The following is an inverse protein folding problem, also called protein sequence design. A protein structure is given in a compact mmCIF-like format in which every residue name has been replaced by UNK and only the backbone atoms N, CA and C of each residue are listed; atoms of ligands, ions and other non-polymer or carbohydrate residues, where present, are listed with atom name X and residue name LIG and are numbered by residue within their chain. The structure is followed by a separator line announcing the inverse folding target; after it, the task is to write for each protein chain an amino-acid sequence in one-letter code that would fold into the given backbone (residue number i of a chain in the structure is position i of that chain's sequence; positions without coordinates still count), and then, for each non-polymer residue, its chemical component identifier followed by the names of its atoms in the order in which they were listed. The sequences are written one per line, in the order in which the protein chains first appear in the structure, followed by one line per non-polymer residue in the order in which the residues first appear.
data_IF_369049163357
#
_entry.id   IF_369049163357
#
_cell.length_a   1.000
_cell.length_b   1.000
_cell.length_c   1.000
_cell.angle_alpha   90.00
_cell.angle_beta   90.00
_cell.angle_gamma   90.00
#
_symmetry.space_group_name_H-M   'P 1'
#
loop_
_entity.id
_entity.type
_entity.pdbx_description
1 polymer ?
#
# COMPACT_ATOMS: atom_id res chain seq x y z
N UNK A 1 9.56 13.00 -14.75
CA UNK A 1 9.87 11.50 -14.36
C UNK A 1 8.46 10.89 -14.12
N UNK A 2 8.14 10.02 -15.23
CA UNK A 2 6.93 9.11 -14.86
C UNK A 2 7.25 7.54 -15.24
N UNK A 3 8.57 7.23 -15.51
CA UNK A 3 8.85 5.81 -15.81
C UNK A 3 9.38 5.12 -14.41
N UNK A 4 9.07 4.23 -14.11
CA UNK A 4 9.58 3.69 -12.88
C UNK A 4 10.75 3.01 -12.96
N UNK A 5 11.14 2.67 -14.38
CA UNK A 5 12.18 2.58 -14.26
C UNK A 5 13.34 3.19 -14.09
N UNK A 6 13.32 4.13 -14.14
CA UNK A 6 14.54 5.02 -14.05
C UNK A 6 14.72 5.58 -12.45
N UNK A 7 15.76 5.69 -11.69
CA UNK A 7 16.10 6.83 -11.20
C UNK A 7 15.75 7.85 -11.03
N UNK A 8 15.67 8.78 -9.83
CA UNK A 8 15.84 9.73 -9.98
C UNK A 8 17.44 10.57 -10.59
N UNK A 9 17.56 11.93 -11.06
CA UNK A 9 18.72 12.48 -11.10
C UNK A 9 19.64 12.40 -9.81
N UNK A 10 20.78 12.44 -9.50
CA UNK A 10 21.63 12.50 -8.13
C UNK A 10 21.53 13.77 -7.99
N UNK A 11 21.27 14.60 -8.94
CA UNK A 11 21.28 16.11 -8.31
C UNK A 11 19.86 16.59 -7.56
N UNK A 12 18.85 15.95 -7.85
CA UNK A 12 17.68 15.90 -7.48
C UNK A 12 17.67 16.85 -5.90
N UNK A 13 17.29 17.69 -5.48
CA UNK A 13 17.09 18.30 -3.98
C UNK A 13 16.22 17.06 -3.08
N UNK A 14 16.92 17.04 -2.18
CA UNK A 14 16.17 15.99 -0.67
C UNK A 14 16.09 16.88 0.50
N UNK A 15 14.43 16.70 0.39
CA UNK A 15 14.07 17.70 1.63
C UNK A 15 13.05 16.53 2.87
N UNK A 16 13.53 17.26 3.60
CA UNK A 16 13.03 16.15 4.53
C UNK A 16 11.78 16.60 5.24
N UNK A 17 10.68 16.04 5.49
CA UNK A 17 9.76 16.24 5.62
C UNK A 17 9.09 16.00 7.47
N UNK A 18 9.82 14.86 7.89
CA UNK A 18 9.92 14.61 9.44
C UNK A 18 10.11 13.19 9.68
N UNK A 19 10.15 12.81 10.88
CA UNK A 19 9.90 10.87 11.43
C UNK A 19 8.86 10.44 11.75
N UNK A 20 8.94 9.21 11.42
CA UNK A 20 7.58 8.16 11.24
C UNK A 20 8.92 7.23 12.62
N UNK A 21 8.02 7.52 13.72
CA UNK A 21 8.22 6.64 14.84
C UNK A 21 7.60 5.62 15.43
N UNK A 22 8.29 4.15 15.13
CA UNK A 22 7.05 2.95 16.19
C UNK A 22 7.27 3.09 17.32
N UNK A 23 6.06 2.93 18.25
CA UNK A 23 6.10 2.82 19.17
C UNK A 23 5.38 1.66 20.22
N UNK A 24 4.99 1.42 19.41
CA UNK A 24 4.28 -0.15 19.83
C UNK A 24 3.66 -1.05 18.46
N UNK A 25 3.76 -2.24 19.17
CA UNK A 25 3.00 -3.45 18.62
C UNK A 25 2.13 -3.57 18.73
N UNK A 26 0.71 -3.82 17.52
CA UNK A 26 -0.66 -4.43 17.56
C UNK A 26 -0.63 -5.50 18.83
N UNK A 27 -1.90 -5.36 19.44
CA UNK A 27 -2.75 -6.32 19.81
C UNK A 27 -3.05 -7.22 18.90
N UNK A 28 -2.77 -8.83 19.03
CA UNK A 28 -3.32 -9.38 17.26
C UNK A 28 -2.40 -9.07 16.40
N UNK A 29 -1.49 -9.37 16.49
CA UNK A 29 -1.21 -8.83 14.96
C UNK A 29 -1.11 -9.80 13.79
N UNK A 30 -1.17 -11.01 14.69
CA UNK A 30 -1.79 -11.69 13.49
C UNK A 30 -2.85 -11.62 12.96
N UNK A 31 -3.78 -11.32 13.57
CA UNK A 31 -5.00 -10.79 13.36
C UNK A 31 -5.44 -9.64 12.14
N UNK A 32 -4.77 -8.92 12.84
CA UNK A 32 -4.80 -7.45 12.86
C UNK A 32 -3.76 -7.12 11.15
N UNK A 33 -2.80 -7.98 11.08
CA UNK A 33 -2.00 -8.13 9.66
C UNK A 33 -3.03 -8.43 8.47
N UNK A 34 -3.78 -9.43 8.78
CA UNK A 34 -5.02 -9.78 7.23
C UNK A 34 -6.15 -8.92 7.63
N UNK A 35 -6.24 -7.87 8.09
CA UNK A 35 -7.46 -6.76 7.67
C UNK A 35 -6.56 -5.98 7.28
N UNK A 36 -5.48 -5.03 7.61
CA UNK A 36 -5.08 -4.31 7.15
C UNK A 36 -4.91 -3.96 5.55
N UNK A 37 -5.14 -2.61 4.61
CA UNK A 37 -5.25 -3.02 3.65
C UNK A 37 -3.83 -1.92 2.88
N UNK A 38 -3.24 -1.80 2.31
CA UNK A 38 -2.72 -0.58 2.05
C UNK A 38 -3.01 -0.63 0.05
N UNK A 39 -3.19 0.87 0.07
CA UNK A 39 -2.99 0.77 -1.55
C UNK A 39 -2.56 2.09 -1.94
N UNK A 40 -1.86 1.83 -3.46
CA UNK A 40 -0.89 2.94 -3.70
C UNK A 40 -1.87 4.67 -3.80
N UNK A 41 -3.28 4.55 -4.25
CA UNK A 41 -3.85 5.08 -4.71
C UNK A 41 -4.58 5.78 -3.70
N UNK A 42 -4.71 5.33 -2.43
CA UNK A 42 -5.87 6.07 -1.63
C UNK A 42 -5.09 7.06 -0.67
N UNK A 43 -5.25 8.37 -1.92
CA UNK A 43 -4.52 9.57 -1.33
C UNK A 43 -5.56 10.57 -0.71
N UNK A 44 -4.89 11.45 -0.17
CA UNK A 44 -5.62 12.41 0.31
C UNK A 44 -5.36 13.97 -0.13
N UNK A 45 -6.18 14.86 0.25
CA UNK A 45 -5.71 16.18 -0.31
C UNK A 45 -4.58 16.78 -0.41
N UNK A 46 -4.41 17.30 -1.66
CA UNK A 46 -2.40 17.91 -2.12
C UNK A 46 -1.50 17.01 -2.31
N UNK A 47 -2.57 15.80 -2.72
CA UNK A 47 -1.46 14.23 -3.43
C UNK A 47 -1.86 13.73 -4.51
N UNK A 48 -1.65 14.07 -5.56
CA UNK A 48 -2.25 13.31 -6.81
C UNK A 48 -1.48 12.53 -7.45
N UNK A 49 -2.15 10.99 -8.19
CA UNK A 49 -1.26 10.46 -9.06
C UNK A 49 -0.58 11.06 -10.28
N UNK A 50 1.11 10.20 -10.71
CA UNK A 50 1.13 10.66 -11.55
C UNK A 50 0.51 9.81 -13.08
N UNK A 51 1.76 10.09 -14.28
CA UNK A 51 0.73 9.46 -15.12
C UNK A 51 1.51 7.83 -15.63
N UNK A 52 2.39 7.40 -14.38
CA UNK A 52 3.08 6.66 -14.48
C UNK A 52 1.94 4.66 -14.18
N UNK A 53 1.98 4.53 -15.84
CA UNK A 53 1.02 3.36 -15.54
C UNK A 53 1.22 2.37 -14.74
N UNK A 54 2.43 1.99 -13.85
CA UNK A 54 2.07 1.29 -13.09
C UNK A 54 1.67 1.30 -11.79
N UNK A 55 1.35 2.79 -11.47
CA UNK A 55 0.40 2.83 -10.37
C UNK A 55 -0.91 2.43 -10.60
N UNK A 56 -1.10 2.34 -11.77
CA UNK A 56 -2.58 1.83 -12.04
C UNK A 56 -2.96 0.41 -12.11
N UNK A 57 -1.91 -0.26 -12.44
CA UNK A 57 -1.43 -1.13 -12.26
C UNK A 57 -1.17 -2.52 -10.68
N UNK A 58 -1.01 -1.44 -10.26
CA UNK A 58 -0.83 -1.97 -8.50
C UNK A 58 -1.97 -1.27 -7.81
N UNK A 59 -2.48 -0.47 -7.99
CA UNK A 59 -3.73 -0.23 -7.28
C UNK A 59 -4.85 -1.80 -7.72
N UNK A 60 -5.21 -2.20 -9.15
CA UNK A 60 -5.61 -3.42 -9.31
C UNK A 60 -5.26 -4.49 -8.88
N UNK A 61 -3.91 -5.64 -8.93
CA UNK A 61 -3.21 -5.68 -8.03
C UNK A 61 -3.53 -6.31 -6.32
N UNK A 62 -3.56 -5.08 -5.77
CA UNK A 62 -3.80 -4.77 -4.35
C UNK A 62 -5.37 -5.17 -4.09
N UNK A 63 -6.01 -4.66 -4.89
CA UNK A 63 -7.53 -5.18 -5.04
C UNK A 63 -7.76 -6.75 -5.07
N UNK A 64 -7.00 -7.17 -5.69
CA UNK A 64 -7.39 -8.77 -6.30
C UNK A 64 -7.05 -9.51 -5.03
N UNK A 65 -5.75 -9.03 -4.39
CA UNK A 65 -5.35 -9.78 -3.26
C UNK A 65 -6.31 -9.74 -2.02
N UNK A 66 -6.58 -8.77 -1.66
CA UNK A 66 -7.10 -8.09 -0.58
C UNK A 66 -8.78 -8.80 -1.01
N UNK A 67 -9.54 -8.69 -2.21
CA UNK A 67 -10.35 -9.98 -2.35
C UNK A 67 -10.62 -11.40 -2.29
N UNK A 68 -9.27 -11.54 -2.59
CA UNK A 68 -8.86 -13.25 -2.34
C UNK A 68 -9.06 -13.20 -0.82
N UNK A 69 -8.30 -12.32 -0.29
CA UNK A 69 -7.63 -12.56 1.35
C UNK A 69 -8.84 -12.81 2.07
N UNK A 70 -10.18 -11.69 1.67
CA UNK A 70 -11.57 -11.57 1.98
C UNK A 70 -12.52 -13.08 1.81
N UNK A 71 -12.22 -13.97 0.47
CA UNK A 71 -12.63 -15.18 0.23
C UNK A 71 -12.08 -16.46 1.35
N UNK A 72 -11.02 -16.18 1.18
CA UNK A 72 -10.29 -17.07 2.03
C UNK A 72 -10.36 -17.14 3.74
N UNK A 73 -10.80 -16.13 3.92
CA UNK A 73 -10.99 -15.95 5.29
C UNK A 73 -12.48 -16.41 5.75
N UNK A 74 -13.47 -16.13 4.49
CA UNK A 74 -14.49 -16.50 4.77
C UNK A 74 -15.10 -17.58 4.53
N UNK A 75 -14.23 -19.04 3.70
CA UNK A 75 -14.10 -20.21 3.48
C UNK A 75 -13.63 -21.11 5.05
N UNK A 76 -12.22 -20.31 5.25
CA UNK A 76 -11.90 -20.83 7.04
C UNK A 76 -12.86 -20.60 8.15
N UNK A 77 -13.64 -19.65 8.36
CA UNK A 77 -15.02 -19.30 9.24
C UNK A 77 -16.10 -20.77 8.71
N UNK A 78 -16.47 -21.05 7.79
CA UNK A 78 -17.08 -21.93 6.74
C UNK A 78 -16.81 -23.19 7.65
N UNK A 79 -15.91 -23.07 8.16
CA UNK A 79 -14.89 -25.12 8.29
C UNK A 79 -15.00 -25.16 9.87
N UNK A 80 -15.59 -24.56 10.74
CA UNK A 80 -15.82 -24.52 12.16
C UNK A 80 -17.27 -24.68 12.66
#
# INVERSE_FOLDING_TARGET
ITEAAFPWPEDREQVELGVLSLSALADDSVARQREIVFTPLSLVGGIAPSDDPMLITRTRSYRMSYSRRLTAGAAAADSH
#
